data_IF_284641382148
#
_entry.id   IF_284641382148
#
_cell.length_a   1.000
_cell.length_b   1.000
_cell.length_c   1.000
_cell.angle_alpha   90.00
_cell.angle_beta   90.00
_cell.angle_gamma   90.00
#
_symmetry.space_group_name_H-M   'P 1'
#
loop_
_entity.id
_entity.type
_entity.pdbx_description
1 polymer ?
#
# COMPACT_ATOMS: atom_id res chain seq x y z
N UNK A 1 3.64 20.62 -21.17
CA UNK A 1 1.96 20.40 -21.33
C UNK A 1 1.64 19.50 -20.85
N UNK A 2 1.97 18.25 -21.16
CA UNK A 2 1.63 17.21 -20.94
C UNK A 2 1.67 17.05 -19.33
N UNK A 3 2.83 17.60 -18.35
CA UNK A 3 2.44 17.73 -16.69
C UNK A 3 1.38 18.41 -16.47
N UNK A 4 1.26 19.44 -17.35
CA UNK A 4 0.73 20.27 -16.52
C UNK A 4 -1.27 19.78 -16.80
N UNK A 5 -1.75 19.47 -17.87
CA UNK A 5 -2.55 18.70 -17.83
C UNK A 5 -2.84 17.40 -17.52
N UNK A 6 -1.70 16.42 -16.69
CA UNK A 6 -1.77 15.46 -16.13
C UNK A 6 -2.09 15.72 -14.29
N UNK A 7 -0.97 17.08 -14.39
CA UNK A 7 -1.39 17.49 -12.79
C UNK A 7 -2.88 17.86 -12.57
N UNK A 8 -3.56 18.37 -13.57
CA UNK A 8 -5.02 19.25 -13.30
C UNK A 8 -6.05 18.02 -13.23
N UNK A 9 -5.97 16.63 -14.19
CA UNK A 9 -6.50 15.66 -13.80
C UNK A 9 -6.08 14.89 -12.53
N UNK A 10 -5.00 14.63 -12.29
CA UNK A 10 -4.80 14.33 -10.86
C UNK A 10 -5.01 14.97 -9.71
N UNK A 11 -5.37 16.31 -9.67
CA UNK A 11 -5.67 17.48 -8.70
C UNK A 11 -7.16 17.06 -8.53
N UNK A 12 -8.18 16.97 -9.46
CA UNK A 12 -9.56 16.94 -9.54
C UNK A 12 -9.71 15.28 -8.99
N UNK A 13 -9.08 14.65 -9.61
CA UNK A 13 -9.64 13.10 -8.59
C UNK A 13 -9.08 12.88 -7.28
N UNK A 14 -7.78 13.62 -6.95
CA UNK A 14 -7.32 13.73 -5.55
C UNK A 14 -8.36 14.82 -4.15
N UNK A 15 -8.85 15.72 -5.08
CA UNK A 15 -9.92 16.50 -4.25
C UNK A 15 -11.42 15.51 -4.13
N UNK A 16 -11.50 14.77 -5.23
CA UNK A 16 -12.27 13.74 -5.27
C UNK A 16 -12.84 12.45 -4.30
N UNK A 17 -11.03 12.17 -4.36
CA UNK A 17 -10.77 11.31 -3.63
C UNK A 17 -10.95 11.20 -1.59
N UNK A 18 -10.24 12.78 -1.80
CA UNK A 18 -10.22 13.66 -0.43
C UNK A 18 -11.43 13.56 0.28
N UNK A 19 -12.75 13.78 -0.45
CA UNK A 19 -13.69 14.19 0.07
C UNK A 19 -15.03 12.76 0.48
N UNK A 20 -13.97 11.21 0.32
CA UNK A 20 -14.35 10.25 0.04
C UNK A 20 -13.90 10.04 1.36
N UNK A 21 -12.65 10.22 1.55
CA UNK A 21 -11.94 9.85 2.70
C UNK A 21 -12.22 10.55 4.00
N UNK A 22 -13.20 12.05 3.87
CA UNK A 22 -13.26 12.24 5.20
C UNK A 22 -14.88 12.52 5.31
N UNK A 23 -15.67 11.28 4.16
CA UNK A 23 -16.57 10.96 4.44
C UNK A 23 -16.87 9.79 5.51
N UNK A 24 -15.90 8.90 4.85
CA UNK A 24 -15.80 7.48 5.49
C UNK A 24 -15.27 8.01 6.87
N UNK A 25 -14.35 9.18 7.56
CA UNK A 25 -13.87 9.52 8.61
C UNK A 25 -15.01 10.24 9.65
N UNK A 26 -15.84 10.55 8.96
CA UNK A 26 -17.20 11.55 9.66
C UNK A 26 -18.08 10.15 10.01
N UNK A 27 -18.46 8.89 9.64
CA UNK A 27 -18.98 7.98 10.00
C UNK A 27 -18.46 6.99 10.03
N UNK A 28 -17.41 6.88 10.66
CA UNK A 28 -16.26 5.07 11.04
C UNK A 28 -17.07 3.70 10.96
N UNK A 29 -17.91 3.88 12.05
CA UNK A 29 -18.91 2.57 12.98
C UNK A 29 -20.27 2.62 11.64
N UNK A 30 -20.52 3.15 11.08
CA UNK A 30 -21.81 2.92 10.11
C UNK A 30 -21.00 2.58 8.75
N UNK A 31 -20.09 3.00 8.45
CA UNK A 31 -18.80 2.72 7.06
C UNK A 31 -18.33 1.36 7.41
N UNK A 32 -18.05 0.92 8.84
CA UNK A 32 -17.57 -0.65 8.89
C UNK A 32 -18.39 -1.49 9.09
N UNK A 33 -19.09 -0.97 9.92
CA UNK A 33 -20.92 -1.87 9.65
C UNK A 33 -21.49 -2.84 8.99
N UNK A 34 -21.78 -0.94 7.54
CA UNK A 34 -21.86 -1.86 6.11
C UNK A 34 -20.83 -2.73 5.04
N UNK A 35 -19.77 -2.46 5.76
CA UNK A 35 -18.36 -2.89 5.25
C UNK A 35 -18.67 -4.64 5.51
N UNK A 36 -19.01 -4.68 6.85
CA UNK A 36 -18.92 -6.07 7.46
C UNK A 36 -20.28 -7.35 6.94
N UNK A 37 -21.20 -6.30 6.81
CA UNK A 37 -22.58 -6.94 6.68
C UNK A 37 -22.22 -7.16 5.21
N UNK A 38 -21.69 -6.43 3.95
CA UNK A 38 -21.86 -6.84 2.33
C UNK A 38 -20.70 -8.08 2.65
N UNK A 39 -19.51 -8.14 3.31
CA UNK A 39 -18.37 -8.74 3.78
C UNK A 39 -19.63 -10.58 3.90
N UNK A 40 -20.29 -10.01 4.77
CA UNK A 40 -21.01 -11.60 5.55
C UNK A 40 -21.64 -12.21 4.37
N UNK A 41 -22.68 -11.05 3.82
CA UNK A 41 -23.62 -11.15 2.90
C UNK A 41 -23.17 -12.12 1.58
N UNK A 42 -21.65 -11.84 1.33
CA UNK A 42 -21.26 -11.83 0.16
C UNK A 42 -20.42 -13.77 0.17
N UNK A 43 -20.09 -13.63 1.95
CA UNK A 43 -19.56 -15.43 2.41
C UNK A 43 -20.36 -15.97 2.38
N UNK A 44 -21.87 -15.93 2.59
CA UNK A 44 -22.68 -16.66 3.23
C UNK A 44 -23.02 -17.63 2.87
N UNK A 45 -22.83 -18.17 1.82
CA UNK A 45 -22.49 -19.45 0.44
C UNK A 45 -20.97 -19.87 1.12
N UNK A 46 -20.16 -19.74 1.60
CA UNK A 46 -18.89 -20.54 1.61
C UNK A 46 -18.80 -21.75 2.79
N UNK A 47 -18.06 -22.69 3.09
CA UNK A 47 -17.95 -23.65 3.99
C UNK A 47 -17.73 -22.82 5.19
N UNK A 48 -17.10 -21.48 5.79
CA UNK A 48 -16.55 -20.87 6.82
C UNK A 48 -17.99 -20.27 6.84
N UNK A 49 -18.73 -19.71 5.64
CA UNK A 49 -19.82 -19.35 5.61
C UNK A 49 -21.44 -19.44 6.62
N UNK A 50 -21.41 -20.68 5.89
CA UNK A 50 -22.39 -22.11 6.53
C UNK A 50 -21.87 -22.34 7.79
N UNK A 51 -20.45 -22.87 8.17
CA UNK A 51 -20.66 -23.29 9.69
C UNK A 51 -20.81 -22.22 10.83
N UNK A 52 -20.56 -21.10 10.73
CA UNK A 52 -20.83 -19.77 11.66
C UNK A 52 -22.39 -19.06 11.02
N UNK A 53 -22.98 -19.51 10.67
CA UNK A 53 -24.77 -19.43 9.95
C UNK A 53 -24.58 -18.09 9.30
N UNK A 54 -23.88 -17.35 8.65
CA UNK A 54 -23.73 -16.25 8.34
C UNK A 54 -25.13 -15.90 7.68
N UNK A 55 -25.84 -16.61 6.95
CA UNK A 55 -27.57 -16.33 6.54
C UNK A 55 -27.98 -15.63 7.87
N UNK A 56 -27.57 -15.71 9.06
CA UNK A 56 -28.35 -15.06 10.23
C UNK A 56 -27.47 -13.77 11.02
N UNK A 57 -26.95 -13.75 10.51
CA UNK A 57 -26.37 -12.44 10.85
C UNK A 57 -26.78 -10.98 10.07
N UNK A 58 -27.14 -10.33 10.85
CA UNK A 58 -27.96 -8.84 10.53
C UNK A 58 -27.22 -7.67 10.91
N UNK A 59 -26.33 -7.83 12.02
CA UNK A 59 -25.70 -6.82 12.77
C UNK A 59 -24.51 -7.26 13.36
N UNK A 60 -23.81 -6.38 13.94
CA UNK A 60 -22.14 -6.43 14.36
C UNK A 60 -21.98 -7.48 15.49
N UNK A 61 -23.17 -6.94 16.28
CA UNK A 61 -23.32 -8.33 17.64
C UNK A 61 -23.73 -9.64 17.12
N UNK A 62 -24.33 -9.61 16.27
CA UNK A 62 -24.62 -10.87 15.94
C UNK A 62 -23.34 -11.74 14.94
N UNK A 63 -22.48 -10.94 14.23
CA UNK A 63 -21.33 -11.18 13.62
C UNK A 63 -20.64 -11.96 15.62
N UNK A 64 -20.36 -10.88 15.98
CA UNK A 64 -19.39 -11.39 17.09
C UNK A 64 -19.70 -12.51 17.45
N UNK A 65 -21.22 -12.92 18.18
CA UNK A 65 -21.69 -14.13 18.86
C UNK A 65 -21.35 -14.59 18.11
N UNK A 66 -21.24 -14.94 16.73
CA UNK A 66 -21.24 -16.51 16.12
C UNK A 66 -19.79 -16.67 15.24
N UNK A 67 -18.69 -15.89 15.09
CA UNK A 67 -17.53 -15.81 14.42
C UNK A 67 -16.38 -15.20 15.05
N UNK A 68 -15.95 -16.40 16.43
CA UNK A 68 -15.01 -16.22 17.42
C UNK A 68 -13.97 -15.82 16.47
N UNK A 69 -12.90 -14.92 17.32
CA UNK A 69 -12.04 -14.75 16.87
C UNK A 69 -10.67 -16.04 16.64
N UNK A 70 -10.30 -15.66 15.44
CA UNK A 70 -9.39 -16.95 14.80
C UNK A 70 -7.67 -16.00 14.24
N UNK A 71 -6.64 -17.06 14.99
CA UNK A 71 -5.49 -16.93 14.44
C UNK A 71 -5.21 -18.00 12.63
N UNK A 72 -4.32 -17.58 12.72
CA UNK A 72 -4.05 -18.36 11.06
C UNK A 72 -3.85 -20.21 10.98
N UNK A 73 -3.71 -20.20 12.23
CA UNK A 73 -4.06 -22.04 12.35
C UNK A 73 -5.31 -22.73 12.17
N UNK A 74 -5.96 -21.66 12.87
CA UNK A 74 -7.76 -21.79 12.47
C UNK A 74 -8.28 -22.05 11.02
N UNK A 75 -7.17 -20.71 10.12
CA UNK A 75 -7.83 -21.15 8.91
C UNK A 75 -6.84 -21.93 8.15
N UNK A 76 -5.79 -22.32 8.34
CA UNK A 76 -4.59 -23.32 7.75
C UNK A 76 -5.50 -24.65 7.11
N UNK A 77 -6.18 -25.04 7.44
CA UNK A 77 -6.91 -26.18 6.66
C UNK A 77 -7.91 -25.85 5.86
N UNK A 78 -8.58 -24.94 5.70
CA UNK A 78 -9.59 -24.46 5.22
C UNK A 78 -8.54 -23.73 3.84
N UNK A 79 -7.62 -23.34 3.79
CA UNK A 79 -6.52 -22.54 3.02
C UNK A 79 -5.41 -23.46 2.28
N UNK A 80 -5.42 -24.86 3.09
CA UNK A 80 -4.96 -25.79 2.34
C UNK A 80 -5.68 -26.83 1.13
N UNK A 81 -6.53 -26.79 1.41
CA UNK A 81 -7.76 -27.30 0.81
C UNK A 81 -8.11 -26.05 -0.38
N UNK A 82 -7.84 -25.23 0.03
CA UNK A 82 -8.63 -24.17 -0.91
C UNK A 82 -7.18 -24.29 -2.07
N UNK A 83 -5.77 -24.25 -2.02
CA UNK A 83 -4.97 -24.68 -2.68
C UNK A 83 -4.80 -25.46 -3.60
N UNK A 84 -5.10 -27.01 -2.81
CA UNK A 84 -5.56 -28.10 -3.72
C UNK A 84 -6.81 -27.92 -4.48
N UNK A 85 -7.69 -26.75 -4.85
CA UNK A 85 -8.14 -26.75 -6.06
C UNK A 85 -9.65 -26.69 -5.76
N UNK A 86 -10.05 -26.85 -4.01
CA UNK A 86 -11.28 -26.83 -3.43
C UNK A 86 -12.03 -25.13 -3.56
N UNK A 87 -13.02 -25.04 -3.95
CA UNK A 87 -13.34 -23.14 -3.81
C UNK A 87 -14.56 -23.21 -2.90
N UNK A 88 -14.80 -22.12 -2.76
CA UNK A 88 -16.19 -21.58 -1.63
C UNK A 88 -15.98 -21.49 -0.41
N UNK A 89 -14.55 -21.94 0.29
CA UNK A 89 -13.99 -21.84 1.31
C UNK A 89 -14.40 -21.28 2.62
N UNK A 90 -13.21 -19.97 2.21
CA UNK A 90 -13.33 -18.77 2.79
C UNK A 90 -14.13 -17.65 2.34
N UNK A 91 -14.06 -17.66 1.42
CA UNK A 91 -15.03 -16.88 0.35
C UNK A 91 -15.09 -17.52 -0.87
N UNK A 92 -16.08 -16.65 -1.73
CA UNK A 92 -16.79 -16.81 -2.52
C UNK A 92 -15.79 -17.21 -3.83
N UNK A 93 -15.55 -18.52 -4.85
CA UNK A 93 -14.89 -18.72 -5.81
C UNK A 93 -13.28 -19.57 -5.11
N UNK A 94 -12.20 -19.32 -6.01
CA UNK A 94 -11.13 -19.33 -5.62
C UNK A 94 -9.57 -18.45 -6.28
N UNK A 95 -9.35 -18.02 -4.75
CA UNK A 95 -8.22 -17.06 -4.66
C UNK A 95 -7.21 -17.60 -5.58
N UNK A 96 -6.93 -16.74 -6.72
CA UNK A 96 -5.64 -17.57 -7.72
C UNK A 96 -4.63 -16.77 -7.43
N UNK A 97 -3.80 -15.96 -6.90
CA UNK A 97 -2.81 -15.35 -6.30
C UNK A 97 -2.98 -15.57 -4.33
N UNK A 98 -1.46 -16.17 -4.05
CA UNK A 98 -1.47 -16.40 -2.86
C UNK A 98 -0.53 -15.47 -2.23
N UNK A 99 -0.32 -15.00 -0.91
CA UNK A 99 1.47 -14.23 -0.88
C UNK A 99 1.95 -15.12 0.46
N UNK A 100 3.25 -15.02 0.53
CA UNK A 100 4.01 -15.78 1.69
C UNK A 100 4.24 -14.76 2.39
N UNK A 101 3.49 -14.77 4.19
CA UNK A 101 4.53 -14.20 4.68
C UNK A 101 5.40 -14.92 5.44
N UNK A 102 6.47 -14.30 5.86
CA UNK A 102 7.63 -14.59 7.24
C UNK A 102 7.18 -14.52 8.93
N UNK A 103 6.09 -15.84 8.63
CA UNK A 103 6.09 -15.83 10.55
C UNK A 103 6.86 -16.60 11.18
N UNK A 104 7.40 -16.05 11.82
CA UNK A 104 8.64 -16.62 13.08
C UNK A 104 8.37 -18.10 14.02
N UNK A 105 6.90 -18.33 13.55
CA UNK A 105 6.62 -19.35 14.46
C UNK A 105 5.94 -20.65 14.48
N UNK A 106 5.38 -20.56 13.05
CA UNK A 106 4.38 -21.85 12.48
C UNK A 106 5.34 -21.79 11.33
N UNK A 107 6.07 -21.50 10.72
CA UNK A 107 6.62 -22.01 9.28
C UNK A 107 5.82 -20.60 7.96
N UNK A 108 6.34 -21.04 7.25
CA UNK A 108 5.59 -19.73 5.88
C UNK A 108 4.57 -20.20 6.21
N UNK A 109 3.74 -18.53 6.65
CA UNK A 109 2.30 -18.62 5.93
C UNK A 109 1.65 -18.52 4.98
N UNK A 110 0.69 -18.96 4.09
CA UNK A 110 0.49 -18.60 2.76
C UNK A 110 -1.18 -18.07 3.07
N UNK A 111 -1.26 -16.74 2.71
CA UNK A 111 -2.55 -15.98 2.88
C UNK A 111 -3.28 -15.65 1.33
N UNK A 112 -4.39 -16.36 1.10
CA UNK A 112 -4.72 -15.57 -0.10
C UNK A 112 -5.12 -14.71 -0.35
N UNK A 113 -4.77 -13.66 -1.74
CA UNK A 113 -5.10 -12.88 -2.20
C UNK A 113 -6.55 -12.63 -3.19
N UNK A 114 -7.65 -12.05 -2.66
CA UNK A 114 -9.02 -12.21 -3.46
C UNK A 114 -8.69 -11.14 -4.20
N UNK A 115 -9.44 -10.88 -5.24
CA UNK A 115 -9.89 -10.05 -6.61
C UNK A 115 -9.84 -8.69 -5.89
N UNK A 116 -11.02 -8.93 -4.86
CA UNK A 116 -11.63 -7.96 -4.13
C UNK A 116 -10.22 -7.26 -3.15
N UNK A 117 -9.36 -8.05 -2.60
CA UNK A 117 -8.45 -7.51 -1.40
C UNK A 117 -7.12 -7.02 -2.51
N UNK A 118 -7.06 -7.39 -3.72
CA UNK A 118 -6.48 -6.13 -4.89
C UNK A 118 -6.89 -5.03 -5.03
N UNK A 119 -8.16 -4.87 -5.41
CA UNK A 119 -8.32 -3.68 -6.01
C UNK A 119 -8.65 -3.09 -4.64
N UNK A 120 -8.17 -3.54 -2.92
CA UNK A 120 -8.40 -2.87 -2.19
C UNK A 120 -7.41 -1.94 -1.79
N UNK A 121 -6.06 -3.12 -1.79
CA UNK A 121 -4.42 -2.56 -1.73
C UNK A 121 -4.69 -1.17 -2.97
N UNK A 122 -4.59 -1.43 -3.92
CA UNK A 122 -4.80 -0.83 -5.40
C UNK A 122 -5.64 0.82 -5.14
N UNK A 123 -6.93 0.88 -4.24
CA UNK A 123 -7.35 2.20 -3.94
C UNK A 123 -6.60 2.61 -2.70
N UNK A 124 -6.14 1.89 -1.93
CA UNK A 124 -5.01 2.29 -0.75
C UNK A 124 -3.86 2.97 -1.37
N UNK A 125 -2.69 2.05 -2.38
CA UNK A 125 -2.07 2.85 -2.76
C UNK A 125 -1.93 4.34 -3.53
N UNK A 126 -3.52 4.28 -4.42
CA UNK A 126 -3.64 5.47 -5.25
C UNK A 126 -4.01 6.51 -4.37
N UNK A 127 -4.77 6.48 -3.21
CA UNK A 127 -4.84 7.67 -2.15
C UNK A 127 -3.70 7.54 -1.34
N UNK A 128 -2.94 6.98 -1.53
CA UNK A 128 -1.47 7.28 -0.98
C UNK A 128 -0.67 8.08 -1.46
N UNK A 129 -0.66 7.54 -3.13
CA UNK A 129 -0.16 8.39 -3.99
C UNK A 129 -0.31 9.94 -3.84
N UNK A 130 -1.74 9.80 -4.42
CA UNK A 130 -2.60 11.04 -4.44
C UNK A 130 -2.20 12.27 -3.62
N UNK A 131 -2.31 11.62 -1.72
CA UNK A 131 -1.95 12.61 -0.78
C UNK A 131 -0.50 13.38 -0.72
N UNK A 132 0.44 12.12 -1.65
CA UNK A 132 1.52 12.69 -1.73
C UNK A 132 2.11 13.59 -2.54
N UNK A 133 0.94 13.54 -4.02
CA UNK A 133 1.38 14.43 -5.16
C UNK A 133 0.73 15.25 -4.57
N UNK A 134 -0.25 15.77 -3.79
CA UNK A 134 -0.83 16.75 -3.19
C UNK A 134 -0.05 18.18 -2.35
N UNK A 135 0.62 17.14 -1.45
CA UNK A 135 1.64 17.42 -0.31
C UNK A 135 2.74 18.30 -0.78
N UNK A 136 3.50 17.39 -1.65
CA UNK A 136 4.78 17.59 -2.95
C UNK A 136 4.51 18.36 -3.98
N UNK A 137 3.30 18.50 -4.70
CA UNK A 137 2.94 19.25 -6.12
C UNK A 137 3.02 18.33 -7.27
N UNK A 138 1.34 18.24 -7.51
CA UNK A 138 0.95 17.11 -8.80
C UNK A 138 1.99 17.36 -9.73
N UNK A 139 2.56 18.23 -10.14
CA UNK A 139 3.48 18.79 -11.55
C UNK A 139 5.02 18.36 -11.19
N UNK A 140 5.25 18.30 -10.04
CA UNK A 140 6.72 17.86 -9.54
C UNK A 140 6.80 16.04 -9.47
N UNK A 141 5.59 15.45 -8.99
CA UNK A 141 5.36 14.05 -9.09
C UNK A 141 4.89 14.03 -10.52
N UNK A 142 4.20 14.07 -11.25
CA UNK A 142 4.11 14.25 -12.99
C UNK A 142 5.13 14.01 -13.63
N UNK A 143 5.92 14.81 -13.39
CA UNK A 143 7.37 15.17 -14.15
C UNK A 143 8.36 14.18 -14.50
N UNK A 144 8.16 13.29 -13.58
CA UNK A 144 9.15 12.04 -13.56
C UNK A 144 9.13 10.78 -12.63
N UNK A 145 10.07 10.09 -12.73
CA UNK A 145 10.35 8.52 -12.24
C UNK A 145 9.46 8.76 -10.94
N UNK A 146 9.09 7.31 -10.79
CA UNK A 146 8.26 6.82 -9.09
C UNK A 146 9.09 5.25 -8.42
N UNK A 147 9.61 6.03 -8.40
CA UNK A 147 10.37 4.22 -7.38
C UNK A 147 9.61 3.98 -6.32
N UNK A 148 8.92 2.35 -6.89
CA UNK A 148 8.66 1.67 -5.77
C UNK A 148 9.10 0.30 -5.85
N UNK A 149 9.54 1.00 -4.52
CA UNK A 149 10.77 -0.56 -3.89
C UNK A 149 9.71 -1.65 -3.20
N UNK A 150 9.32 -2.75 -3.71
CA UNK A 150 8.70 -3.62 -3.37
C UNK A 150 9.26 -5.20 -3.63
N UNK A 151 9.11 -6.16 -3.50
CA UNK A 151 9.09 -7.46 -3.11
C UNK A 151 9.23 -8.02 -5.00
N UNK A 152 9.63 -8.89 -4.85
CA UNK A 152 9.79 -9.62 -6.44
C UNK A 152 8.53 -9.46 -7.07
N UNK A 153 9.01 -9.76 -8.27
CA UNK A 153 7.60 -9.49 -9.49
C UNK A 153 7.51 -10.83 -9.59
N UNK A 154 8.04 -11.83 -9.26
CA UNK A 154 8.39 -13.00 -9.99
C UNK A 154 7.19 -13.96 -9.25
N UNK A 155 6.35 -14.89 -10.01
CA UNK A 155 5.35 -15.82 -9.60
C UNK A 155 6.20 -17.16 -9.28
N UNK A 156 5.65 -17.62 -8.51
CA UNK A 156 6.20 -19.13 -8.75
C UNK A 156 4.86 -19.64 -8.69
N UNK A 157 4.76 -21.06 -9.02
CA UNK A 157 3.46 -21.83 -9.36
C UNK A 157 3.12 -22.64 -7.86
N UNK A 158 2.33 -22.75 -7.14
CA UNK A 158 1.59 -23.57 -6.16
C UNK A 158 0.51 -24.37 -6.77
N UNK A 159 0.25 -25.62 -6.18
CA UNK A 159 -0.54 -26.90 -6.37
C UNK A 159 -0.82 -26.67 -8.23
N UNK A 160 -2.20 -26.59 -8.83
CA UNK A 160 -2.62 -26.74 -9.76
C UNK A 160 -3.48 -25.20 -10.18
N UNK A 161 -3.62 -24.75 -10.99
CA UNK A 161 -3.69 -23.18 -11.58
C UNK A 161 -3.33 -22.10 -10.68
N UNK A 162 -2.75 -21.78 -9.38
CA UNK A 162 -2.63 -20.96 -8.23
C UNK A 162 -0.51 -20.38 -8.38
N UNK A 163 -0.95 -19.74 -7.95
CA UNK A 163 0.28 -18.50 -7.78
C UNK A 163 0.95 -18.00 -6.72
N UNK A 164 2.46 -18.17 -6.12
CA UNK A 164 2.67 -17.50 -4.96
C UNK A 164 3.51 -16.17 -5.21
N UNK A 165 3.61 -15.44 -4.75
CA UNK A 165 4.39 -14.33 -4.57
C UNK A 165 4.41 -13.10 -3.80
N UNK A 166 5.51 -11.98 -4.09
CA UNK A 166 4.72 -10.77 -3.10
C UNK A 166 4.18 -9.90 -3.51
N UNK A 167 3.05 -9.53 -2.17
CA UNK A 167 2.03 -8.48 -2.36
C UNK A 167 2.63 -7.25 -3.32
N UNK A 168 3.68 -6.86 -3.42
CA UNK A 168 3.59 -5.76 -3.77
C UNK A 168 4.44 -6.40 -5.17
N UNK A 169 5.08 -7.24 -5.42
CA UNK A 169 5.25 -7.57 -6.91
C UNK A 169 3.82 -7.78 -8.33
N UNK A 170 3.31 -8.04 -7.13
CA UNK A 170 1.84 -8.60 -8.01
C UNK A 170 1.21 -6.81 -7.86
N UNK A 171 0.76 -6.15 -6.93
CA UNK A 171 0.75 -4.96 -7.29
C UNK A 171 0.98 -3.88 -8.29
N UNK A 172 2.51 -4.55 -8.75
CA UNK A 172 2.89 -3.53 -10.26
C UNK A 172 2.72 -3.67 -11.64
N UNK A 173 2.05 -5.32 -11.27
CA UNK A 173 1.82 -5.49 -12.88
C UNK A 173 0.18 -4.54 -13.59
N UNK A 174 -0.60 -4.49 -12.49
CA UNK A 174 -1.84 -3.24 -13.07
C UNK A 174 -1.61 -2.47 -12.77
N UNK A 175 -0.61 -1.66 -12.82
CA UNK A 175 -0.53 -0.30 -12.61
C UNK A 175 -0.90 0.33 -14.36
N UNK A 176 -2.01 1.07 -13.99
CA UNK A 176 -2.51 2.15 -14.95
C UNK A 176 -1.08 2.61 -16.06
N UNK A 177 -1.67 2.26 -17.79
CA UNK A 177 -0.53 3.01 -18.24
C UNK A 177 0.42 3.93 -18.29
N UNK A 178 -0.30 5.23 -18.01
CA UNK A 178 0.80 6.41 -17.69
C UNK A 178 1.56 6.50 -16.51
N UNK A 179 1.25 5.51 -15.33
CA UNK A 179 1.63 5.45 -14.55
C UNK A 179 2.95 4.35 -14.70
N UNK A 180 2.62 3.22 -15.75
CA UNK A 180 3.47 2.18 -15.67
C UNK A 180 4.94 2.64 -16.82
N UNK A 181 5.13 3.80 -17.20
CA UNK A 181 6.37 4.47 -17.97
C UNK A 181 6.75 4.92 -16.97
N UNK A 182 6.16 5.39 -15.54
CA UNK A 182 7.24 6.08 -14.72
C UNK A 182 7.63 5.12 -13.69
N UNK A 183 7.05 4.03 -13.75
CA UNK A 183 7.34 3.17 -12.84
C UNK A 183 8.96 2.55 -12.60
N UNK A 184 9.90 3.34 -11.72
CA UNK A 184 10.60 2.90 -11.64
C UNK A 184 10.90 1.40 -10.12
N UNK A 185 12.08 0.35 -10.50
CA UNK A 185 12.77 0.10 -11.72
C UNK A 185 12.21 -0.32 -12.71
N UNK A 186 11.04 -0.30 -13.13
CA UNK A 186 10.50 -1.27 -14.24
C UNK A 186 10.49 -2.52 -14.22
N UNK A 187 10.24 -3.32 -15.00
CA UNK A 187 9.67 -4.88 -14.69
C UNK A 187 11.47 -5.78 -14.95
N UNK A 188 11.85 -5.62 -16.05
CA UNK A 188 13.17 -6.47 -15.62
C UNK A 188 14.57 -6.26 -14.21
N UNK A 189 14.51 -5.27 -13.85
CA UNK A 189 14.98 -5.28 -12.55
C UNK A 189 13.96 -5.58 -11.50
N UNK A 190 12.80 -5.21 -11.45
CA UNK A 190 11.69 -5.81 -10.46
C UNK A 190 11.91 -6.85 -10.54
N UNK A 191 12.07 -8.21 -11.44
CA UNK A 191 11.81 -9.45 -11.42
C UNK A 191 12.68 -10.40 -10.67
N UNK A 192 14.18 -9.55 -11.23
CA UNK A 192 15.34 -10.47 -10.36
C UNK A 192 14.93 -10.72 -9.02
N UNK A 193 14.48 -12.06 -8.22
CA UNK A 193 14.49 -13.16 -7.22
C UNK A 193 15.45 -12.67 -5.92
N UNK A 194 17.17 -12.65 -6.51
CA UNK A 194 17.98 -12.25 -5.76
C UNK A 194 17.71 -10.50 -5.30
N UNK A 195 17.54 -10.56 -3.71
CA UNK A 195 17.81 -9.62 -3.20
C UNK A 195 18.94 -8.64 -3.55
N UNK A 196 19.82 -9.18 -3.41
CA UNK A 196 21.10 -8.44 -3.33
C UNK A 196 21.40 -7.73 -4.87
N UNK A 197 21.57 -9.03 -5.76
CA UNK A 197 21.28 -8.29 -7.06
C UNK A 197 20.10 -7.19 -7.43
N UNK A 198 18.99 -7.61 -7.27
CA UNK A 198 18.04 -6.74 -7.29
C UNK A 198 18.26 -5.08 -7.22
N UNK A 199 18.98 -4.96 -5.89
CA UNK A 199 18.88 -3.62 -4.90
C UNK A 199 20.09 -2.69 -5.44
N UNK A 200 20.80 -4.00 -5.69
CA UNK A 200 21.91 -3.09 -6.56
C UNK A 200 21.50 -2.56 -8.03
N UNK A 201 21.19 -3.41 -8.68
CA UNK A 201 20.29 -2.97 -9.90
C UNK A 201 19.32 -1.84 -10.26
N UNK A 202 18.78 -2.07 -8.78
CA UNK A 202 18.17 -0.73 -8.72
C UNK A 202 18.97 0.17 -8.49
N UNK A 203 20.06 0.07 -7.56
CA UNK A 203 20.89 1.89 -7.30
C UNK A 203 21.51 2.22 -8.24
N UNK A 204 22.19 1.04 -8.95
CA UNK A 204 22.58 2.07 -9.88
C UNK A 204 21.88 2.71 -11.20
N UNK A 205 20.31 2.31 -11.59
CA UNK A 205 19.49 2.68 -12.02
C UNK A 205 18.99 4.15 -11.75
N UNK A 206 18.69 3.54 -10.23
CA UNK A 206 17.86 5.27 -10.00
C UNK A 206 19.14 6.82 -9.40
N UNK A 207 20.28 5.97 -9.74
CA UNK A 207 21.81 6.56 -9.15
C UNK A 207 21.80 7.98 -10.53
N UNK A 208 21.14 7.09 -11.39
CA UNK A 208 20.75 7.79 -13.09
C UNK A 208 19.71 8.50 -13.17
N UNK A 209 19.14 8.36 -11.94
CA UNK A 209 17.36 9.02 -12.46
C UNK A 209 17.22 10.14 -11.23
N UNK A 210 16.34 10.99 -11.95
CA UNK A 210 15.92 12.08 -10.81
C UNK A 210 14.58 11.87 -10.53
N UNK A 211 14.91 10.70 -9.09
CA UNK A 211 13.20 10.45 -8.63
C UNK A 211 12.44 11.25 -8.27
N UNK A 212 10.94 11.63 -8.54
CA UNK A 212 9.84 12.52 -8.63
C UNK A 212 9.23 11.98 -6.72
N UNK A 213 9.19 10.30 -6.63
CA UNK A 213 8.92 9.88 -5.41
C UNK A 213 9.24 8.62 -5.10
N UNK A 214 9.58 8.66 -3.55
CA UNK A 214 10.07 7.01 -3.43
C UNK A 214 9.17 6.59 -2.70
N UNK A 215 8.54 4.80 -3.11
CA UNK A 215 7.71 4.37 -2.20
C UNK A 215 8.41 3.57 -1.64
N UNK A 216 8.24 2.63 0.06
CA UNK A 216 9.12 1.44 0.42
C UNK A 216 9.30 1.48 1.70
N UNK A 217 9.57 0.23 2.23
CA UNK A 217 10.13 0.00 3.74
C UNK A 217 11.30 0.87 4.24
N UNK A 218 11.37 1.30 5.18
CA UNK A 218 12.08 2.18 5.46
C UNK A 218 13.40 1.60 5.93
N UNK A 219 13.64 0.60 6.35
CA UNK A 219 14.66 -0.40 6.17
C UNK A 219 15.41 -1.04 4.85
N UNK A 220 14.29 -1.21 4.16
CA UNK A 220 15.08 -1.35 2.75
C UNK A 220 15.62 0.22 1.80
N UNK A 221 15.14 1.13 2.43
CA UNK A 221 15.55 2.31 1.65
C UNK A 221 16.31 3.10 2.41
N UNK A 222 17.37 2.34 3.51
CA UNK A 222 18.15 2.97 3.67
C UNK A 222 19.63 1.68 3.77
N UNK A 223 19.27 0.95 3.08
CA UNK A 223 20.11 0.15 2.16
C UNK A 223 20.10 0.37 0.47
N UNK A 224 19.09 0.83 0.42
CA UNK A 224 19.02 1.25 -1.45
C UNK A 224 20.14 2.69 -1.33
N UNK A 225 19.61 3.52 -0.24
CA UNK A 225 20.06 4.49 0.08
C UNK A 225 21.97 4.74 -0.26
N UNK A 226 22.39 3.70 0.47
CA UNK A 226 23.84 3.19 0.71
C UNK A 226 24.52 2.87 -0.45
N UNK A 227 23.64 1.85 -1.08
CA UNK A 227 24.21 0.98 -2.62
C UNK A 227 24.10 2.16 -3.48
N UNK A 228 22.90 3.59 -3.62
CA UNK A 228 23.08 4.16 -4.21
C UNK A 228 24.30 5.21 -4.41
N UNK A 229 24.70 5.52 -2.77
CA UNK A 229 26.22 6.56 -2.42
C UNK A 229 27.23 6.08 -3.46
N UNK A 230 27.39 4.37 -3.44
CA UNK A 230 28.13 3.95 -3.41
C UNK A 230 28.26 3.87 -4.89
N UNK A 231 27.08 3.85 -5.67
CA UNK A 231 27.47 3.93 -7.42
C UNK A 231 27.51 4.73 -7.85
N UNK A 232 27.25 6.03 -6.84
CA UNK A 232 27.79 7.23 -7.55
C UNK A 232 29.26 8.03 -7.16
N UNK A 233 29.76 7.32 -5.82
CA UNK A 233 31.50 7.46 -5.69
C UNK A 233 32.24 6.39 -6.47
N UNK A 234 31.74 5.22 -7.28
CA UNK A 234 32.08 4.41 -8.49
C UNK A 234 32.63 5.25 -9.50
N UNK A 235 31.00 5.58 -9.80
CA UNK A 235 31.04 6.40 -11.25
C UNK A 235 31.50 7.88 -11.84
N UNK A 236 32.59 8.47 -9.66
CA UNK A 236 33.10 9.69 -10.15
C UNK A 236 32.22 10.82 -10.19
N UNK A 237 31.14 10.40 -9.45
CA UNK A 237 30.13 11.17 -9.29
C UNK A 237 29.68 11.45 -7.48
N UNK A 238 30.31 11.44 -6.27
CA UNK A 238 30.07 11.61 -5.58
C UNK A 238 29.81 12.46 -5.08
N UNK A 239 28.09 12.33 -3.79
CA UNK A 239 27.11 13.01 -3.94
C UNK A 239 27.18 13.38 -2.08
N UNK A 240 26.83 14.58 -1.80
CA UNK A 240 27.13 14.93 -0.31
C UNK A 240 26.02 14.49 0.83
N UNK A 241 24.90 14.17 -0.19
CA UNK A 241 23.35 13.83 0.06
C UNK A 241 22.36 13.40 -0.89
N UNK A 242 21.33 12.65 -0.93
CA UNK A 242 20.76 11.70 -1.81
C UNK A 242 19.76 12.86 -2.11
N UNK A 243 19.76 13.98 -1.57
CA UNK A 243 18.82 14.73 -2.17
C UNK A 243 19.05 15.97 -3.35
N UNK A 244 20.56 16.02 -3.80
CA UNK A 244 21.99 16.49 -4.90
C UNK A 244 21.62 14.89 -5.65
N UNK A 245 21.41 13.65 -5.85
CA UNK A 245 21.05 12.82 -6.55
C UNK A 245 19.55 12.79 -6.99
N UNK A 246 18.61 12.90 -6.46
CA UNK A 246 17.28 13.24 -6.93
C UNK A 246 16.59 14.81 -6.53
N UNK A 247 17.15 16.16 -7.26
CA UNK A 247 16.85 17.06 -7.12
C UNK A 247 15.53 17.55 -7.17
N UNK A 248 14.72 16.87 -7.55
CA UNK A 248 12.78 16.72 -7.42
C UNK A 248 12.14 16.05 -7.02
N UNK A 249 12.85 14.98 -6.18
CA UNK A 249 12.45 14.33 -5.15
C UNK A 249 11.30 14.67 -3.94
N UNK A 250 10.06 14.97 -4.25
CA UNK A 250 8.84 16.03 -3.58
C UNK A 250 8.59 14.55 -2.26
N UNK A 251 8.14 13.52 -2.27
CA UNK A 251 8.03 12.57 -1.68
C UNK A 251 7.93 11.43 -1.43
N UNK A 252 8.56 10.74 -0.05
CA UNK A 252 8.56 9.25 0.22
C UNK A 252 7.55 8.76 1.41
N UNK A 253 6.75 7.95 0.28
CA UNK A 253 5.62 6.94 1.18
C UNK A 253 6.07 5.83 1.87
N UNK A 254 5.68 5.56 2.67
CA UNK A 254 6.75 4.35 3.62
C UNK A 254 5.82 3.61 4.64
N UNK A 255 6.01 2.42 5.16
CA UNK A 255 5.12 1.70 5.72
C UNK A 255 5.90 0.23 5.87
N UNK A 256 5.18 -0.62 6.47
CA UNK A 256 5.19 -1.93 6.67
C UNK A 256 6.39 -2.28 8.13
N UNK A 257 7.23 -0.94 8.32
CA UNK A 257 7.70 -1.09 9.78
C UNK A 257 7.54 0.70 10.36
N UNK A 258 7.30 0.69 11.53
CA UNK A 258 7.31 1.93 12.31
C UNK A 258 8.61 2.79 11.55
N UNK A 259 8.09 4.26 11.35
CA UNK A 259 9.08 5.03 10.69
C UNK A 259 10.00 5.67 11.43
N UNK A 260 9.31 5.67 12.77
CA UNK A 260 10.16 6.28 14.27
C UNK A 260 11.85 6.34 14.20
N UNK A 261 12.28 5.10 14.28
CA UNK A 261 13.76 5.03 14.53
C UNK A 261 14.30 5.34 13.35
N UNK A 262 14.04 5.05 12.21
CA UNK A 262 14.53 5.35 10.75
C UNK A 262 14.30 6.91 10.26
N UNK A 263 13.71 7.75 10.93
CA UNK A 263 13.64 9.48 10.65
C UNK A 263 14.48 9.78 10.55
N UNK A 264 15.11 9.71 11.78
CA UNK A 264 16.80 10.33 11.46
C UNK A 264 17.89 10.46 10.43
N UNK A 265 18.12 9.40 10.07
CA UNK A 265 18.91 8.83 8.86
C UNK A 265 18.66 8.80 7.92
N UNK A 266 17.18 8.73 7.48
CA UNK A 266 16.73 9.06 6.53
C UNK A 266 16.61 10.36 6.04
N UNK A 267 16.43 11.16 6.97
CA UNK A 267 16.14 12.89 6.86
C UNK A 267 17.74 13.34 6.38
N UNK A 268 19.06 12.58 7.00
CA UNK A 268 19.93 12.86 7.00
C UNK A 268 20.27 12.48 5.43
N UNK A 269 20.15 11.70 5.04
CA UNK A 269 20.50 10.43 3.91
C UNK A 269 20.28 11.99 2.37
N UNK A 270 18.71 12.52 2.69
CA UNK A 270 18.16 13.29 1.86
C UNK A 270 18.61 15.12 1.97
N UNK A 271 19.34 15.08 3.18
CA UNK A 271 19.89 16.81 3.41
C UNK A 271 19.53 17.79 3.00
N UNK A 272 17.83 17.16 2.44
CA UNK A 272 17.13 18.57 2.23
C UNK A 272 15.36 18.17 2.66
N UNK A 273 14.38 19.06 3.07
CA UNK A 273 12.72 18.57 3.39
C UNK A 273 12.56 17.82 2.23
N UNK A 274 11.85 16.32 2.52
CA UNK A 274 10.65 16.12 1.63
C UNK A 274 9.97 15.81 2.70
N UNK A 275 8.21 15.47 1.60
CA UNK A 275 7.29 15.18 2.20
C UNK A 275 7.40 13.73 2.51
N UNK A 276 6.82 13.27 3.89
CA UNK A 276 6.26 11.87 4.32
C UNK A 276 5.09 11.72 4.28
N UNK A 277 4.85 10.64 3.81
CA UNK A 277 3.09 9.80 4.11
C UNK A 277 3.46 8.41 4.36
N UNK A 278 2.63 8.40 5.68
CA UNK A 278 2.90 6.43 5.91
C UNK A 278 1.45 5.99 5.84
N UNK A 279 1.89 5.22 5.17
CA UNK A 279 0.55 3.84 4.40
C UNK A 279 0.98 2.40 5.88
N UNK A 280 -0.38 1.99 6.15
CA UNK A 280 -0.04 0.66 7.37
C UNK A 280 -0.80 -0.45 6.29
N UNK A 281 -0.13 -0.96 5.18
CA UNK A 281 -0.60 -2.53 4.33
C UNK A 281 0.00 -3.01 5.40
N UNK A 282 -0.72 -4.32 5.00
CA UNK A 282 -0.24 -5.77 5.52
C UNK A 282 -0.76 -7.12 4.35
N UNK A 283 -0.28 -8.07 4.45
CA UNK A 283 -0.76 -9.41 3.28
C UNK A 283 -2.36 -9.71 3.67
N UNK A 284 -2.62 -9.47 4.58
CA UNK A 284 -4.35 -9.71 5.07
C UNK A 284 -5.08 -8.22 4.46
N UNK A 285 -4.86 -7.20 4.40
CA UNK A 285 -5.48 -5.50 4.00
C UNK A 285 -4.40 -4.56 4.14
N UNK A 286 -4.99 -3.64 3.34
CA UNK A 286 -4.26 -2.05 3.46
C UNK A 286 -5.30 -1.67 4.28
N UNK A 287 -4.60 -1.20 5.83
CA UNK A 287 -5.27 -1.28 7.19
C UNK A 287 -5.52 0.51 7.24
N UNK A 288 -4.54 1.25 6.63
CA UNK A 288 -4.37 2.51 7.38
C UNK A 288 -3.49 3.44 5.82
N UNK A 289 -4.10 4.88 6.15
CA UNK A 289 -3.49 5.54 5.45
C UNK A 289 -3.21 7.16 6.05
N UNK A 290 -2.18 7.96 6.25
CA UNK A 290 -1.88 9.01 6.86
C UNK A 290 -2.96 10.24 6.03
N UNK A 291 -3.54 10.67 6.19
CA UNK A 291 -4.46 11.54 5.79
C UNK A 291 -4.14 13.01 6.22
N UNK A 292 -3.61 13.12 7.51
CA UNK A 292 -3.29 14.52 8.01
C UNK A 292 -1.98 14.73 7.93
N UNK A 293 -1.30 16.04 7.70
CA UNK A 293 0.32 16.52 7.80
C UNK A 293 0.14 16.58 9.50
N UNK A 294 1.49 15.95 10.07
CA UNK A 294 1.48 16.18 11.41
C UNK A 294 1.73 17.50 11.61
N UNK A 295 1.29 18.23 13.49
CA UNK A 295 1.12 19.55 13.53
C UNK A 295 2.50 20.06 13.60
N UNK A 296 3.86 19.37 13.81
CA UNK A 296 5.31 19.77 13.33
C UNK A 296 5.58 20.20 12.29
N UNK A 297 5.25 19.86 10.91
CA UNK A 297 5.82 20.14 9.46
C UNK A 297 5.40 21.66 9.18
N UNK A 298 4.39 22.94 10.09
CA UNK A 298 4.12 23.84 9.79
C UNK A 298 5.64 24.92 10.00
N UNK A 299 6.14 25.37 9.28
CA UNK A 299 7.38 26.33 8.67
C UNK A 299 6.84 27.54 9.23
N UNK A 300 7.62 27.69 10.41
CA UNK A 300 7.51 28.80 11.79
C UNK A 300 6.60 30.37 10.66
N UNK A 301 5.47 30.12 10.63
CA UNK A 301 5.02 31.76 10.43
C UNK A 301 5.31 32.76 12.28
N UNK A 302 5.74 33.63 11.39
CA UNK A 302 7.00 34.39 12.79
C UNK A 302 5.38 35.12 13.63
N UNK A 303 5.02 34.58 14.68
CA UNK A 303 4.07 34.80 15.75
C UNK A 303 4.72 35.43 16.88
N UNK A 304 4.17 36.90 16.32
CA UNK A 304 4.48 37.74 17.73
C UNK A 304 3.87 36.93 19.21
N UNK A 305 5.02 37.75 20.13
CA UNK A 305 4.71 36.83 21.75
C UNK A 305 3.24 36.92 22.35
N UNK A 306 3.11 35.94 23.12
CA UNK A 306 2.11 35.89 24.11
C UNK A 306 0.99 35.06 23.99
N UNK A 307 1.48 33.61 24.88
CA UNK A 307 0.59 33.29 25.61
C UNK A 307 0.30 31.75 26.16
N UNK A 308 0.35 31.16 27.12
CA UNK A 308 0.93 29.80 27.78
C UNK A 308 0.44 28.75 27.34
N UNK A 309 1.63 27.77 27.19
CA UNK A 309 1.57 26.40 26.78
C UNK A 309 0.81 25.43 27.12
N UNK A 310 -0.22 25.05 26.58
CA UNK A 310 -0.82 23.57 26.59
C UNK A 310 -0.22 22.76 25.69
N UNK A 311 0.53 21.65 26.01
CA UNK A 311 0.94 20.20 25.21
C UNK A 311 0.02 19.78 24.39
N UNK A 312 0.52 20.32 22.82
CA UNK A 312 -0.77 19.61 22.04
C UNK A 312 -0.47 18.05 22.17
N UNK A 313 -1.68 16.64 22.02
CA UNK A 313 -1.47 15.66 21.96
C UNK A 313 -1.45 15.24 20.65
N UNK A 314 -0.60 14.36 20.27
CA UNK A 314 -0.43 14.08 18.72
C UNK A 314 -1.71 13.17 18.48
N UNK A 315 -2.77 13.96 17.74
CA UNK A 315 -3.37 13.34 16.47
C UNK A 315 -3.32 13.01 15.60
N UNK A 316 -2.45 11.73 15.41
CA UNK A 316 -2.41 10.82 13.97
C UNK A 316 -3.55 10.33 13.66
N UNK A 317 -4.50 10.83 12.81
CA UNK A 317 -5.18 10.06 12.91
C UNK A 317 -4.88 8.86 11.70
N UNK A 318 -4.97 7.59 11.29
CA UNK A 318 -5.03 6.61 10.55
C UNK A 318 -6.53 6.60 10.46
N UNK A 319 -6.88 6.57 8.97
CA UNK A 319 -8.24 6.14 8.95
C UNK A 319 -8.08 4.62 8.41
N UNK A 320 -8.90 4.08 9.30
CA UNK A 320 -8.77 2.69 9.41
C UNK A 320 -10.17 2.36 7.71
N UNK A 321 -9.85 2.11 6.46
CA UNK A 321 -10.20 2.46 5.58
C UNK A 321 -10.91 1.17 4.79
N UNK A 322 -12.22 0.76 5.87
CA UNK A 322 -13.30 -0.53 4.80
C UNK A 322 -13.36 0.33 3.07
N UNK A 323 -13.40 -0.52 2.77
CA UNK A 323 -13.47 -0.45 1.16
C UNK A 323 -14.70 -0.76 0.73
N UNK A 324 -16.06 -0.20 1.26
CA UNK A 324 -17.21 -0.95 1.11
C UNK A 324 -17.75 -1.06 -0.86
N UNK A 325 -17.18 -0.44 -1.93
CA UNK A 325 -17.08 -0.74 -2.86
C UNK A 325 -17.08 -2.01 -3.47
N UNK A 326 -16.21 -3.09 -3.01
CA UNK A 326 -15.57 -3.90 -3.88
C UNK A 326 -16.35 -5.12 -4.01
N UNK A 327 -18.01 -5.19 -3.35
CA UNK A 327 -18.51 -6.16 -3.31
C UNK A 327 -19.49 -5.86 -4.94
N UNK A 328 -20.03 -4.39 -4.86
CA UNK A 328 -21.09 -4.18 -5.56
C UNK A 328 -21.14 -4.27 -7.13
N UNK A 329 -20.02 -4.38 -7.88
CA UNK A 329 -19.60 -4.90 -8.97
C UNK A 329 -20.01 -5.87 -9.78
N UNK A 330 -20.91 -6.80 -9.19
CA UNK A 330 -21.55 -8.58 -9.64
C UNK A 330 -22.47 -8.06 -10.40
N UNK A 331 -23.33 -6.99 -9.91
CA UNK A 331 -24.93 -7.36 -10.38
C UNK A 331 -25.33 -6.97 -11.86
N UNK A 332 -24.10 -6.64 -12.69
CA UNK A 332 -25.01 -6.40 -14.05
C UNK A 332 -24.11 -6.48 -14.89
N UNK A 333 -24.33 -8.22 -15.06
CA UNK A 333 -24.28 -9.14 -16.44
C UNK A 333 -25.04 -10.37 -16.48
N UNK A 334 -26.14 -10.30 -16.56
CA UNK A 334 -27.14 -11.27 -17.09
C UNK A 334 -27.54 -11.02 -17.92
N UNK A 335 -27.74 -12.05 -19.00
CA UNK A 335 -28.31 -11.89 -20.39
C UNK A 335 -27.67 -12.70 -21.28
N UNK A 336 -28.32 -14.10 -20.98
CA UNK A 336 -28.01 -15.17 -22.11
C UNK A 336 -28.28 -15.11 -23.32
N UNK A 337 -28.15 -16.19 -24.42
CA UNK A 337 -27.49 -17.58 -24.04
C UNK A 337 -26.34 -18.28 -24.63
#
# INVERSE_FOLDING_TARGET
MIERVGGAALRVYAAHRRRTLEGVARDAARVQEAALLDLVNAARGTAFGRSHRFEQIRSVADYQARTPVGDYLRFQPLWNRAINGERDLTWPGRPRYWVKTSGTTAGDKMIPVTSEAFRAHRKGGWDALLIAAERAGFEGVAGGPLLFLGGCTTLKPVGQGFWVGDLSGLMVQDLPPGFRSRYSPGRAIASIPEWDQRIDAVAELVARQDLRLISGMPSWLLILFERVARARRASGRPVSSLGECWENLGAIIHGGVSFAPYRATVEEWMGRSVEYVEVYPASEGFVGLQTERPASTRAPRRRLRGTRHSRPVLRTALVAVAYPDVVRSRRSRGGRP
#
